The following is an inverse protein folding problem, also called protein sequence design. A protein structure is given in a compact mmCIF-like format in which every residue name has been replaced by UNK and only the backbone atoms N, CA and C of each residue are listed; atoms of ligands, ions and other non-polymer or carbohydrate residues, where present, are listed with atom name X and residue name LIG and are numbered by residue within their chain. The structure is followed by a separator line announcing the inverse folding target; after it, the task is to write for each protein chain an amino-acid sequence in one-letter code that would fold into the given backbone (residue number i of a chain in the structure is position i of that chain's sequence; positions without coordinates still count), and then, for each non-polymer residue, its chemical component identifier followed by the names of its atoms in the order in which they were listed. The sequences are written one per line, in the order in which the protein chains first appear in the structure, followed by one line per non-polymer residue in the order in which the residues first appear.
data_IF_972869578653
#
_entry.id   IF_972869578653
#
_cell.length_a   1.000
_cell.length_b   1.000
_cell.length_c   1.000
_cell.angle_alpha   90.00
_cell.angle_beta   90.00
_cell.angle_gamma   90.00
#
_symmetry.space_group_name_H-M   'P 1'
#
loop_
_entity.id
_entity.type
_entity.pdbx_description
1 polymer ?
#
# COMPACT_ATOMS: atom_id res chain seq x y z
N UNK A 1 46.07 12.75 -41.12
CA UNK A 1 44.79 11.42 -40.49
C UNK A 1 44.21 12.14 -39.65
N UNK A 2 42.65 12.97 -39.39
CA UNK A 2 42.15 13.53 -38.75
C UNK A 2 41.32 12.53 -38.41
N UNK A 3 40.45 12.37 -36.79
CA UNK A 3 39.45 11.90 -36.65
C UNK A 3 38.05 12.74 -36.57
N UNK A 4 37.06 12.46 -37.16
CA UNK A 4 35.71 13.01 -36.87
C UNK A 4 35.03 13.25 -35.49
N UNK A 5 34.82 14.41 -34.95
CA UNK A 5 33.91 14.47 -33.71
C UNK A 5 32.71 13.64 -33.78
N UNK A 6 31.85 13.44 -33.01
CA UNK A 6 30.65 12.45 -33.12
C UNK A 6 29.81 13.84 -33.33
N UNK A 7 28.31 13.79 -33.93
CA UNK A 7 27.81 14.49 -33.79
C UNK A 7 26.30 14.70 -32.71
N UNK A 8 26.43 15.89 -32.48
CA UNK A 8 25.27 15.37 -31.47
C UNK A 8 24.02 15.60 -32.07
N UNK A 9 22.75 15.23 -31.97
CA UNK A 9 22.22 15.22 -32.73
C UNK A 9 20.73 16.19 -32.23
N UNK A 10 20.70 17.37 -33.36
CA UNK A 10 19.54 18.43 -32.96
C UNK A 10 18.65 17.79 -32.82
N UNK A 11 17.83 17.82 -31.34
CA UNK A 11 16.60 17.67 -31.60
C UNK A 11 15.70 18.74 -31.56
N UNK A 12 15.03 18.81 -32.64
CA UNK A 12 14.03 19.45 -33.16
C UNK A 12 12.97 18.91 -32.89
N UNK A 13 12.57 19.56 -31.94
CA UNK A 13 11.13 19.27 -31.67
C UNK A 13 10.06 19.66 -32.20
N UNK A 14 9.53 19.45 -33.46
CA UNK A 14 8.44 19.66 -34.75
C UNK A 14 7.22 19.72 -33.52
N UNK A 15 6.67 20.34 -33.23
CA UNK A 15 5.48 20.41 -32.11
C UNK A 15 4.21 20.46 -33.44
N UNK A 16 3.85 19.09 -33.65
CA UNK A 16 3.17 18.82 -34.51
C UNK A 16 1.46 19.49 -34.16
N UNK A 17 0.94 20.24 -35.28
CA UNK A 17 -0.51 20.83 -35.49
C UNK A 17 -1.72 20.18 -34.04
N UNK A 18 -1.59 18.64 -33.66
CA UNK A 18 -2.17 18.42 -33.27
C UNK A 18 -1.92 18.24 -31.37
N UNK A 19 -0.77 18.72 -30.77
CA UNK A 19 -0.33 19.14 -29.84
C UNK A 19 -0.99 20.63 -29.42
N UNK A 20 -1.47 21.28 -30.50
CA UNK A 20 -1.98 22.61 -30.32
C UNK A 20 -3.84 22.55 -30.34
N UNK A 21 -4.18 21.32 -30.97
CA UNK A 21 -5.67 21.08 -31.06
C UNK A 21 -6.23 20.37 -29.65
N UNK A 22 -5.13 19.82 -28.72
CA UNK A 22 -5.39 19.05 -27.33
C UNK A 22 -5.19 19.99 -25.98
N UNK A 23 -4.53 21.14 -26.64
CA UNK A 23 -4.05 22.62 -25.91
C UNK A 23 -5.78 23.43 -25.79
N UNK A 24 -6.49 22.95 -26.85
CA UNK A 24 -7.87 23.87 -27.17
C UNK A 24 -8.96 22.88 -26.87
N UNK A 25 -8.94 21.92 -26.97
CA UNK A 25 -9.94 21.10 -26.33
C UNK A 25 -10.13 20.45 -24.70
N UNK A 26 -9.10 20.64 -24.44
CA UNK A 26 -8.34 20.06 -22.77
C UNK A 26 -9.01 21.61 -21.84
N UNK A 27 -9.94 21.21 -20.60
CA UNK A 27 -10.78 21.90 -19.50
C UNK A 27 -9.01 23.13 -19.03
N UNK A 28 -9.08 23.85 -18.44
CA UNK A 28 -8.24 24.65 -17.81
C UNK A 28 -7.52 24.46 -17.20
N UNK A 29 -7.31 23.46 -16.48
CA UNK A 29 -5.91 22.49 -16.32
C UNK A 29 -5.38 21.82 -17.31
N UNK A 30 -5.24 21.18 -18.56
CA UNK A 30 -4.85 20.70 -19.60
C UNK A 30 -3.88 22.00 -19.94
N UNK A 31 -4.39 22.95 -20.34
CA UNK A 31 -3.94 24.19 -21.16
C UNK A 31 -2.72 24.71 -20.25
N UNK A 32 -2.80 24.91 -18.46
CA UNK A 32 -2.22 25.81 -17.99
C UNK A 32 -0.91 24.37 -17.53
N UNK A 33 -1.49 22.96 -17.62
CA UNK A 33 -0.14 21.74 -17.56
C UNK A 33 0.76 22.16 -18.98
N UNK A 34 -0.04 22.12 -19.46
CA UNK A 34 1.16 21.95 -20.60
C UNK A 34 1.52 23.34 -20.87
N UNK A 35 1.22 24.68 -20.72
CA UNK A 35 1.70 26.26 -20.39
C UNK A 35 2.70 26.13 -19.90
N UNK A 36 2.62 25.22 -17.98
CA UNK A 36 3.91 25.62 -17.52
C UNK A 36 4.91 24.38 -18.03
N UNK A 37 4.58 23.01 -19.03
CA UNK A 37 5.87 22.20 -19.31
C UNK A 37 6.28 22.96 -20.27
N UNK A 38 6.31 23.69 -21.70
CA UNK A 38 6.74 24.92 -22.02
C UNK A 38 7.44 25.34 -21.51
N UNK A 39 7.13 26.54 -20.26
CA UNK A 39 8.05 27.07 -19.60
C UNK A 39 9.18 27.03 -19.27
N UNK A 40 8.77 25.81 -18.60
CA UNK A 40 9.69 24.66 -17.62
C UNK A 40 10.84 24.31 -18.30
N UNK A 41 10.72 24.20 -19.24
CA UNK A 41 11.81 23.63 -21.00
C UNK A 41 12.63 24.68 -21.85
N UNK A 42 11.98 26.33 -21.11
CA UNK A 42 12.81 27.63 -21.90
C UNK A 42 13.67 27.73 -21.11
N UNK A 43 15.05 28.34 -21.61
CA UNK A 43 16.31 29.15 -21.05
C UNK A 43 15.48 30.42 -20.10
N UNK A 44 15.82 30.72 -19.51
CA UNK A 44 15.24 31.89 -18.08
C UNK A 44 15.65 32.73 -19.03
N UNK A 45 14.48 33.55 -18.86
CA UNK A 45 14.71 35.03 -19.69
C UNK A 45 13.83 35.05 -21.42
N UNK A 46 13.84 33.74 -21.84
CA UNK A 46 13.24 33.71 -23.50
C UNK A 46 11.92 33.75 -23.20
N UNK A 47 11.69 35.18 -23.90
CA UNK A 47 9.70 35.31 -23.99
C UNK A 47 8.72 34.40 -24.72
N UNK A 48 8.08 34.00 -24.15
CA UNK A 48 7.07 33.18 -25.00
C UNK A 48 6.88 33.65 -26.22
N UNK A 49 6.10 32.62 -27.52
CA UNK A 49 5.64 33.19 -27.99
C UNK A 49 4.50 33.72 -28.48
N UNK A 50 4.22 34.86 -28.98
CA UNK A 50 2.92 35.17 -28.77
C UNK A 50 1.08 34.83 -28.85
N UNK A 51 1.54 33.43 -29.47
CA UNK A 51 0.24 32.77 -29.76
C UNK A 51 0.06 31.71 -27.99
N UNK A 52 1.53 31.07 -27.74
CA UNK A 52 1.21 31.23 -26.16
C UNK A 52 1.08 32.06 -25.20
N UNK A 53 1.45 32.87 -25.05
CA UNK A 53 1.06 34.24 -24.21
C UNK A 53 -0.19 34.60 -24.24
N UNK A 54 -1.18 34.09 -25.18
CA UNK A 54 -2.69 34.80 -25.65
C UNK A 54 -3.33 33.44 -24.90
N UNK A 55 -2.97 32.40 -25.30
CA UNK A 55 -3.45 31.01 -24.68
C UNK A 55 -3.11 31.07 -22.80
N UNK A 56 -1.99 31.70 -22.68
CA UNK A 56 -2.09 31.35 -21.13
C UNK A 56 -2.89 32.93 -20.58
N UNK A 57 -2.93 34.07 -21.21
CA UNK A 57 -3.95 35.13 -21.05
C UNK A 57 -5.96 34.29 -20.51
N UNK A 58 -5.73 33.80 -21.79
CA UNK A 58 -7.13 33.11 -21.93
C UNK A 58 -7.55 32.13 -21.02
N UNK A 59 -6.92 31.18 -20.38
CA UNK A 59 -6.57 30.17 -19.33
C UNK A 59 -6.73 31.30 -18.17
N UNK A 60 -6.30 31.87 -17.90
CA UNK A 60 -6.43 32.97 -16.35
C UNK A 60 -7.30 33.77 -16.10
N UNK A 61 -7.56 34.03 -17.60
CA UNK A 61 -9.00 35.05 -17.73
C UNK A 61 -10.11 33.60 -17.25
N UNK A 62 -10.24 32.61 -17.53
CA UNK A 62 -11.02 31.60 -17.55
C UNK A 62 -11.15 30.87 -16.12
N UNK A 63 -10.23 31.01 -15.27
CA UNK A 63 -9.88 31.01 -14.16
C UNK A 63 -10.40 31.84 -13.10
N UNK A 64 -10.77 33.26 -13.73
CA UNK A 64 -11.71 34.21 -12.67
C UNK A 64 -10.36 35.06 -12.30
N UNK A 65 -9.14 34.94 -13.13
CA UNK A 65 -8.06 36.48 -13.19
C UNK A 65 -8.43 37.87 -14.14
N UNK A 66 -8.40 38.77 -13.74
CA UNK A 66 -8.22 39.73 -14.58
C UNK A 66 -7.10 39.77 -15.63
N UNK A 67 -7.43 40.89 -16.90
CA UNK A 67 -6.66 40.49 -17.87
C UNK A 67 -5.29 41.19 -17.67
N UNK A 68 -5.29 42.21 -16.74
CA UNK A 68 -4.27 43.15 -16.01
C UNK A 68 -2.96 42.44 -15.80
N UNK A 69 -3.61 41.11 -14.73
CA UNK A 69 -2.44 40.63 -14.23
C UNK A 69 -1.86 39.58 -14.58
N UNK A 70 -2.44 39.42 -15.84
CA UNK A 70 -1.80 38.24 -16.55
C UNK A 70 -0.46 38.20 -17.09
N UNK A 71 0.17 39.29 -17.34
CA UNK A 71 1.60 39.27 -17.76
C UNK A 71 2.40 39.51 -16.47
N UNK A 72 1.75 39.09 -15.53
CA UNK A 72 2.79 38.95 -14.21
C UNK A 72 2.56 37.56 -13.23
N UNK A 73 1.24 37.06 -13.60
CA UNK A 73 0.70 36.01 -13.16
C UNK A 73 1.25 34.56 -14.00
N UNK A 74 1.80 34.69 -14.89
CA UNK A 74 2.60 33.66 -16.02
C UNK A 74 3.97 33.98 -15.84
N UNK A 75 4.68 34.50 -14.81
CA UNK A 75 6.08 34.70 -14.41
C UNK A 75 6.47 34.06 -13.44
N UNK A 76 5.23 33.66 -12.14
CA UNK A 76 5.20 33.22 -11.00
C UNK A 76 4.77 31.67 -10.82
N UNK A 77 4.73 31.25 -12.05
CA UNK A 77 4.28 30.05 -11.94
C UNK A 77 4.96 28.90 -12.23
N UNK A 78 6.27 28.52 -11.46
CA UNK A 78 7.38 27.35 -11.49
C UNK A 78 5.75 25.96 -10.91
N UNK A 79 6.69 25.00 -12.21
CA UNK A 79 6.31 23.43 -11.32
C UNK A 79 7.10 23.78 -10.05
N UNK A 80 6.21 22.90 -9.27
CA UNK A 80 7.00 22.68 -7.62
C UNK A 80 7.95 21.82 -8.42
N UNK A 81 9.01 21.72 -7.88
CA UNK A 81 10.29 20.87 -8.31
C UNK A 81 10.34 20.02 -6.91
N UNK A 82 9.94 18.95 -7.40
CA UNK A 82 9.79 17.21 -6.96
C UNK A 82 10.98 16.45 -6.91
N UNK A 83 11.40 16.45 -5.70
CA UNK A 83 12.86 15.48 -5.52
C UNK A 83 12.79 13.91 -6.30
N UNK A 84 13.76 12.78 -6.89
CA UNK A 84 12.83 12.22 -7.64
C UNK A 84 12.41 11.01 -6.68
N UNK A 85 11.69 10.29 -6.56
CA UNK A 85 11.18 9.11 -5.60
C UNK A 85 12.01 8.25 -5.64
N UNK A 86 11.98 7.94 -4.15
CA UNK A 86 12.74 6.71 -3.21
C UNK A 86 11.82 5.52 -3.52
N UNK A 87 12.12 4.28 -4.46
CA UNK A 87 11.12 2.75 -4.49
C UNK A 87 11.95 1.78 -3.26
N UNK A 88 13.20 1.80 -3.17
CA UNK A 88 13.91 1.19 -2.34
C UNK A 88 13.25 1.63 -0.98
N UNK A 89 12.94 0.09 -0.13
CA UNK A 89 12.64 0.39 1.61
C UNK A 89 14.37 0.95 2.14
N UNK A 90 14.40 1.96 3.03
CA UNK A 90 16.04 1.90 3.72
C UNK A 90 15.52 1.00 5.72
N UNK A 91 16.41 0.70 5.96
CA UNK A 91 17.04 0.28 7.28
C UNK A 91 18.20 0.72 8.20
N UNK A 92 18.24 0.62 9.57
CA UNK A 92 19.04 1.13 10.23
C UNK A 92 20.41 1.08 10.01
N UNK A 93 21.72 1.46 10.09
CA UNK A 93 22.85 1.51 9.46
C UNK A 93 23.12 1.61 7.72
N UNK A 94 22.58 2.36 7.34
CA UNK A 94 22.13 2.85 6.03
C UNK A 94 21.86 1.98 4.80
N UNK A 95 20.86 0.33 5.62
CA UNK A 95 20.83 -0.49 4.96
C UNK A 95 19.40 0.05 3.81
N UNK A 96 19.46 -0.96 2.57
CA UNK A 96 18.53 -0.82 1.20
C UNK A 96 18.13 -1.91 0.90
N UNK A 97 16.77 -2.22 0.50
CA UNK A 97 15.88 -3.12 0.20
C UNK A 97 14.98 -2.84 -0.97
N UNK A 98 14.96 -3.60 -2.41
CA UNK A 98 14.29 -3.32 -3.10
C UNK A 98 12.83 -4.58 -3.27
N UNK A 99 13.12 -5.60 -2.19
CA UNK A 99 12.01 -6.47 -2.01
C UNK A 99 11.14 -6.28 -1.39
N UNK A 100 9.86 -6.57 -1.36
CA UNK A 100 8.60 -6.89 0.20
C UNK A 100 8.20 -8.07 0.10
N UNK A 101 7.45 -8.03 0.86
CA UNK A 101 6.76 -8.99 0.85
C UNK A 101 5.16 -8.59 0.84
N UNK A 102 4.56 -8.88 -0.57
CA UNK A 102 2.75 -8.89 -0.01
C UNK A 102 2.02 -9.86 0.66
N UNK A 103 1.44 -9.54 1.08
CA UNK A 103 0.67 -10.17 1.66
C UNK A 103 -1.09 -10.15 1.38
N UNK A 104 -2.12 -11.22 1.43
CA UNK A 104 -3.29 -11.21 1.33
C UNK A 104 -4.17 -12.23 2.03
N UNK A 105 -5.30 -11.44 2.76
CA UNK A 105 -6.43 -12.01 3.92
C UNK A 105 -7.52 -12.10 2.71
N UNK A 106 -8.15 -13.11 2.34
CA UNK A 106 -9.24 -13.18 1.99
C UNK A 106 -10.09 -13.70 3.10
N UNK A 107 -11.15 -13.31 3.23
CA UNK A 107 -12.44 -13.36 4.58
C UNK A 107 -13.43 -14.51 2.89
N UNK A 108 -13.65 -15.87 2.88
CA UNK A 108 -14.17 -16.40 2.57
C UNK A 108 -15.69 -16.62 3.02
N UNK A 109 -16.54 -16.86 2.69
CA UNK A 109 -18.13 -17.13 3.28
C UNK A 109 -18.20 -18.50 2.41
N UNK A 110 -19.00 -19.44 3.37
CA UNK A 110 -20.19 -20.67 2.73
C UNK A 110 -21.30 -20.48 2.50
N UNK A 111 -21.51 -20.82 1.93
CA UNK A 111 -23.35 -20.99 1.02
C UNK A 111 -23.85 -21.47 1.93
N UNK A 112 -23.18 -22.44 2.77
CA UNK A 112 -23.59 -23.88 3.62
C UNK A 112 -22.81 -23.86 4.42
N UNK A 113 -23.17 -24.03 5.64
CA UNK A 113 -22.43 -24.40 6.51
C UNK A 113 -22.09 -25.62 6.56
N UNK A 114 -23.20 -27.04 6.31
CA UNK A 114 -22.75 -28.07 6.06
C UNK A 114 -21.58 -28.33 4.95
N UNK A 115 -21.18 -27.73 3.97
CA UNK A 115 -20.48 -28.21 3.07
C UNK A 115 -18.90 -27.45 3.84
N UNK A 116 -18.85 -26.42 4.99
CA UNK A 116 -17.66 -25.89 4.68
C UNK A 116 -16.77 -26.77 5.38
N UNK A 117 -17.10 -27.68 6.01
CA UNK A 117 -15.73 -28.83 6.55
C UNK A 117 -14.95 -29.00 5.69
N UNK A 118 -15.92 -29.96 4.09
CA UNK A 118 -15.36 -30.41 3.12
C UNK A 118 -14.47 -29.73 2.41
N UNK A 119 -15.03 -28.06 2.07
CA UNK A 119 -14.39 -27.34 1.19
C UNK A 119 -13.01 -26.74 1.77
N UNK A 120 -13.05 -26.37 3.30
CA UNK A 120 -11.71 -26.32 4.09
C UNK A 120 -10.81 -27.43 4.04
N UNK A 121 -11.52 -28.23 4.00
CA UNK A 121 -10.19 -29.69 4.27
C UNK A 121 -9.56 -29.65 2.56
N UNK A 122 -10.12 -29.90 1.73
CA UNK A 122 -9.87 -29.45 0.02
C UNK A 122 -8.93 -28.53 0.21
N UNK A 123 -9.66 -27.23 0.76
CA UNK A 123 -8.25 -26.24 0.17
C UNK A 123 -6.94 -26.51 1.03
N UNK A 124 -7.11 -26.55 2.35
CA UNK A 124 -5.70 -26.86 3.40
C UNK A 124 -4.94 -27.85 2.38
N UNK A 125 -5.60 -29.04 1.68
CA UNK A 125 -4.61 -30.14 0.75
C UNK A 125 -3.96 -29.48 -0.02
N UNK A 126 -4.70 -28.66 -1.02
CA UNK A 126 -4.19 -27.69 -1.94
C UNK A 126 -3.08 -26.83 -1.92
N UNK A 127 -3.41 -26.19 -0.95
CA UNK A 127 -1.83 -25.18 -0.15
C UNK A 127 -0.91 -26.17 0.00
N UNK A 128 -1.11 -27.06 0.80
CA UNK A 128 0.50 -27.81 0.99
C UNK A 128 0.35 -29.01 -0.24
N UNK A 129 -0.35 -29.20 -1.28
CA UNK A 129 0.35 -29.77 -2.14
C UNK A 129 0.37 -28.77 -3.30
N UNK A 130 0.39 -27.70 -3.39
CA UNK A 130 1.38 -26.35 -4.15
C UNK A 130 2.37 -25.81 -3.45
N UNK A 131 2.48 -26.18 -2.58
CA UNK A 131 3.35 -25.71 -1.38
C UNK A 131 3.16 -23.74 -1.42
N UNK A 132 2.09 -23.55 -0.39
CA UNK A 132 1.49 -22.31 -1.00
C UNK A 132 1.82 -21.48 0.91
N UNK A 133 2.33 -21.00 0.89
CA UNK A 133 2.77 -20.68 2.00
C UNK A 133 1.48 -20.00 2.88
N UNK A 134 0.73 -20.40 3.71
CA UNK A 134 -0.69 -19.27 4.31
C UNK A 134 -0.80 -20.30 5.45
N UNK A 135 -2.01 -19.36 5.60
CA UNK A 135 -2.38 -19.70 7.08
C UNK A 135 -4.31 -19.64 7.09
N UNK A 136 -4.98 -20.77 7.45
CA UNK A 136 -6.22 -20.62 7.59
C UNK A 136 -6.78 -20.53 8.47
N UNK A 137 -7.93 -19.60 9.06
CA UNK A 137 -8.48 -19.38 10.02
C UNK A 137 -10.35 -19.42 9.66
N UNK A 138 -10.27 -20.08 11.25
CA UNK A 138 -12.46 -19.67 11.39
C UNK A 138 -12.13 -18.72 12.13
N UNK A 139 -13.57 -17.95 11.26
CA UNK A 139 -14.09 -17.13 11.75
C UNK A 139 -14.72 -17.15 13.12
N UNK A 140 -14.14 -16.02 13.87
CA UNK A 140 -15.08 -16.10 15.64
C UNK A 140 -16.04 -15.30 15.72
N UNK A 141 -16.42 -14.56 14.64
CA UNK A 141 -17.79 -14.07 14.53
C UNK A 141 -19.13 -14.57 13.31
N UNK A 142 -18.42 -14.82 12.48
CA UNK A 142 -19.24 -15.63 11.79
C UNK A 142 -18.56 -17.43 11.27
N UNK A 143 -20.31 -17.82 11.38
CA UNK A 143 -19.93 -19.59 11.51
C UNK A 143 -19.62 -20.41 10.01
N UNK A 144 -19.94 -19.47 9.46
CA UNK A 144 -19.77 -20.04 7.77
C UNK A 144 -19.20 -19.69 7.13
N UNK A 145 -17.78 -18.93 7.81
CA UNK A 145 -16.60 -18.10 7.56
C UNK A 145 -14.85 -18.50 8.02
N UNK A 146 -14.15 -18.33 6.82
CA UNK A 146 -12.76 -18.75 7.22
C UNK A 146 -12.10 -17.14 6.51
N UNK A 147 -11.16 -17.03 7.35
CA UNK A 147 -9.98 -16.20 6.94
C UNK A 147 -8.34 -16.90 5.82
N UNK A 148 -8.33 -16.91 4.73
CA UNK A 148 -6.71 -17.40 3.88
C UNK A 148 -6.24 -16.24 3.88
N UNK A 149 -4.99 -16.59 5.00
CA UNK A 149 -3.95 -15.63 4.09
C UNK A 149 -2.69 -16.38 3.98
N UNK A 150 -2.17 -15.63 2.75
CA UNK A 150 -1.36 -16.10 1.47
C UNK A 150 -0.26 -14.58 1.95
N UNK A 151 1.23 -15.10 1.30
CA UNK A 151 2.16 -14.07 1.35
C UNK A 151 3.14 -14.83 -0.16
N UNK A 152 3.67 -13.80 -0.57
CA UNK A 152 4.95 -13.77 -1.70
C UNK A 152 5.76 -12.77 -2.03
N UNK A 153 6.72 -12.71 -1.88
CA UNK A 153 7.77 -12.01 -2.65
C UNK A 153 7.29 -11.22 -4.55
N UNK A 154 7.00 -12.22 -5.19
CA UNK A 154 6.23 -11.99 -6.66
C UNK A 154 4.45 -11.52 -6.32
N UNK A 155 4.63 -10.84 -6.70
CA UNK A 155 2.65 -10.65 -6.77
C UNK A 155 1.60 -11.30 -7.44
N UNK A 156 2.55 -11.97 -8.70
CA UNK A 156 2.39 -12.22 -9.58
C UNK A 156 1.48 -14.00 -8.83
N UNK A 157 1.99 -14.05 -7.74
CA UNK A 157 2.12 -15.52 -7.29
C UNK A 157 0.22 -15.66 -6.53
N UNK A 158 -0.42 -14.10 -6.34
CA UNK A 158 -1.54 -14.49 -5.99
C UNK A 158 -2.80 -14.60 -6.93
N UNK A 159 -2.57 -14.00 -8.24
CA UNK A 159 -3.34 -14.36 -9.37
C UNK A 159 -2.84 -15.58 -10.08
N UNK A 160 -1.51 -16.40 -9.92
CA UNK A 160 -1.41 -17.44 -10.99
C UNK A 160 -1.60 -18.93 -10.04
N UNK A 161 -1.43 -18.75 -8.98
CA UNK A 161 -1.52 -19.97 -7.41
C UNK A 161 -2.40 -19.82 -7.49
N UNK A 162 -2.99 -18.71 -6.29
CA UNK A 162 -4.04 -18.56 -5.36
C UNK A 162 -5.51 -18.55 -5.62
N UNK A 163 -5.50 -18.06 -6.99
CA UNK A 163 -6.63 -17.81 -7.72
C UNK A 163 -7.18 -18.77 -8.00
N UNK A 164 -6.31 -19.84 -8.77
CA UNK A 164 -6.95 -20.96 -9.37
C UNK A 164 -7.48 -22.31 -7.95
N UNK A 165 -6.20 -22.55 -7.47
CA UNK A 165 -6.55 -22.73 -5.98
C UNK A 165 -8.39 -22.62 -5.13
N UNK A 166 -8.77 -21.25 -5.45
CA UNK A 166 -10.04 -20.66 -4.68
C UNK A 166 -10.97 -20.93 -6.03
N UNK A 167 -10.61 -20.99 -7.21
CA UNK A 167 -11.86 -21.34 -8.39
C UNK A 167 -11.86 -22.90 -8.55
N UNK A 168 -11.11 -23.73 -7.68
CA UNK A 168 -11.29 -25.23 -8.04
C UNK A 168 -12.90 -25.67 -7.53
N UNK A 169 -13.37 -26.48 -8.16
CA UNK A 169 -14.75 -27.37 -7.43
C UNK A 169 -14.27 -27.90 -6.48
N UNK A 170 -15.07 -27.78 -5.98
CA UNK A 170 -15.41 -28.36 -4.12
C UNK A 170 -15.02 -27.11 -3.25
N UNK A 171 -14.38 -25.93 -3.73
CA UNK A 171 -13.65 -25.06 -3.37
C UNK A 171 -14.78 -23.93 -3.48
N UNK A 172 -14.40 -23.42 -5.04
CA UNK A 172 -14.76 -22.05 -5.22
C UNK A 172 -16.67 -21.81 -5.75
N UNK A 173 -17.22 -23.25 -5.96
CA UNK A 173 -18.80 -23.48 -5.62
C UNK A 173 -19.38 -23.71 -4.03
N UNK A 174 -18.20 -23.29 -3.36
CA UNK A 174 -19.02 -23.07 -1.75
C UNK A 174 -18.18 -22.02 -0.78
N UNK A 175 -16.74 -21.87 -0.79
CA UNK A 175 -16.62 -20.50 -0.55
C UNK A 175 -16.35 -19.35 -1.64
N UNK A 176 -17.22 -18.34 -1.25
CA UNK A 176 -16.62 -17.19 -2.26
C UNK A 176 -16.56 -15.95 -1.55
N UNK A 177 -15.39 -14.95 -2.00
CA UNK A 177 -15.07 -13.65 -1.30
C UNK A 177 -16.13 -13.04 -0.69
N UNK A 178 -15.98 -13.02 0.72
CA UNK A 178 -16.73 -11.28 1.38
C UNK A 178 -16.75 -10.23 0.54
N UNK A 179 -17.50 -9.59 -0.09
CA UNK A 179 -17.29 -8.59 -0.78
C UNK A 179 -16.54 -7.51 0.32
N UNK A 180 -15.51 -6.59 -0.18
CA UNK A 180 -14.81 -5.85 0.51
C UNK A 180 -14.35 -5.95 2.08
N UNK A 181 -14.21 -7.38 1.67
CA UNK A 181 -13.18 -7.78 2.92
C UNK A 181 -11.59 -8.54 2.82
N UNK A 182 -11.32 -8.66 1.50
CA UNK A 182 -10.18 -8.37 1.06
C UNK A 182 -9.56 -7.76 1.45
N UNK A 183 -8.47 -8.17 2.73
CA UNK A 183 -7.24 -7.39 3.01
C UNK A 183 -5.99 -7.57 1.98
N UNK A 184 -5.36 -6.62 1.43
CA UNK A 184 -4.09 -6.71 0.55
C UNK A 184 -3.22 -5.34 0.57
N UNK A 185 -1.97 -5.93 1.38
CA UNK A 185 -0.84 -4.85 1.40
C UNK A 185 0.81 -5.50 1.27
N UNK A 186 1.49 -4.68 1.18
CA UNK A 186 2.68 -5.06 1.69
C UNK A 186 3.70 -4.27 2.34
N UNK A 187 4.63 -5.37 2.76
CA UNK A 187 5.99 -4.67 3.90
C UNK A 187 6.38 -3.40 3.53
N UNK A 188 7.11 -2.85 4.56
CA UNK A 188 7.19 -1.68 4.79
C UNK A 188 8.31 -1.25 5.68
N UNK A 189 9.57 -0.59 5.29
CA UNK A 189 10.42 -0.34 6.58
C UNK A 189 10.10 1.54 7.09
N UNK A 190 10.65 1.94 8.48
CA UNK A 190 10.75 3.00 9.20
C UNK A 190 11.85 3.98 9.26
N UNK A 191 12.85 3.02 8.50
CA UNK A 191 14.28 3.52 8.82
C UNK A 191 15.20 3.18 9.61
N UNK A 192 14.85 2.28 10.73
CA UNK A 192 15.73 2.12 12.03
C UNK A 192 15.82 0.28 12.03
N UNK A 193 15.17 -0.38 11.44
CA UNK A 193 15.19 -1.49 11.71
C UNK A 193 16.48 -2.13 11.72
N UNK A 194 16.29 -2.70 12.97
CA UNK A 194 18.36 -3.87 13.01
C UNK A 194 18.66 -4.50 11.80
N UNK A 195 17.47 -5.23 11.32
CA UNK A 195 17.90 -6.21 10.15
C UNK A 195 16.59 -6.34 9.20
N UNK A 196 17.08 -4.94 8.13
CA UNK A 196 15.87 -4.77 7.38
C UNK A 196 15.32 -5.95 6.22
N UNK A 197 15.92 -6.90 5.75
CA UNK A 197 15.63 -8.34 5.57
C UNK A 197 14.53 -9.18 6.46
N UNK A 198 15.28 -9.10 7.53
CA UNK A 198 14.18 -9.56 8.72
C UNK A 198 13.02 -9.00 8.28
N UNK A 199 12.93 -8.19 8.98
CA UNK A 199 11.66 -6.73 9.00
C UNK A 199 11.02 -6.88 7.86
N UNK A 200 11.11 -7.01 6.62
CA UNK A 200 10.55 -6.98 5.37
C UNK A 200 9.71 -8.01 5.11
N UNK A 201 10.80 -9.15 5.38
CA UNK A 201 10.95 -10.77 4.64
C UNK A 201 10.22 -11.79 5.57
N UNK A 202 11.00 -11.84 6.68
CA UNK A 202 11.00 -12.93 7.79
C UNK A 202 10.28 -12.87 8.72
N UNK A 203 9.80 -11.52 9.15
CA UNK A 203 8.77 -10.92 10.53
C UNK A 203 7.39 -11.31 10.14
N UNK A 204 6.80 -11.44 8.74
CA UNK A 204 5.41 -11.68 8.99
C UNK A 204 5.13 -12.90 8.44
N UNK A 205 5.92 -14.21 8.20
CA UNK A 205 5.61 -15.23 8.39
C UNK A 205 5.90 -15.97 8.79
N UNK A 206 7.08 -15.52 9.68
CA UNK A 206 7.35 -15.53 11.45
C UNK A 206 6.25 -16.12 12.00
N UNK A 207 5.70 -14.75 12.48
CA UNK A 207 4.24 -14.21 13.48
C UNK A 207 2.99 -14.45 13.17
N UNK A 208 3.00 -14.60 11.84
CA UNK A 208 1.35 -15.66 11.33
C UNK A 208 1.77 -17.11 11.34
N UNK A 209 3.00 -17.47 11.15
CA UNK A 209 2.50 -18.87 11.72
C UNK A 209 3.48 -19.87 12.91
N UNK A 210 3.28 -18.34 13.78
CA UNK A 210 3.95 -18.90 15.40
C UNK A 210 3.28 -20.16 16.38
N UNK A 211 3.57 -20.87 16.61
CA UNK A 211 2.73 -22.36 17.19
C UNK A 211 1.88 -21.47 18.48
N UNK A 212 2.58 -20.81 19.47
CA UNK A 212 1.82 -20.34 20.45
C UNK A 212 1.01 -19.41 20.34
N UNK A 213 0.55 -18.87 19.00
CA UNK A 213 -0.15 -17.50 18.62
C UNK A 213 -1.07 -17.94 18.00
N UNK A 214 -2.31 -18.46 18.22
CA UNK A 214 -3.50 -19.05 17.44
C UNK A 214 -4.61 -18.23 17.05
N UNK A 215 -4.44 -17.10 17.84
CA UNK A 215 -5.92 -16.53 17.25
C UNK A 215 -4.79 -14.89 16.59
N UNK A 216 -6.15 -14.17 15.46
CA UNK A 216 -5.57 -13.58 14.87
C UNK A 216 -6.72 -12.17 15.09
N UNK A 217 -6.48 -11.11 14.65
CA UNK A 217 -7.13 -9.64 14.36
C UNK A 217 -6.81 -9.18 13.91
N UNK A 218 -7.80 -9.25 12.07
CA UNK A 218 -6.92 -8.46 11.10
C UNK A 218 -8.07 -7.13 10.53
N UNK A 219 -7.16 -6.20 10.66
CA UNK A 219 -8.45 -4.92 9.48
C UNK A 219 -7.48 -3.83 8.84
N UNK A 220 -7.78 -3.36 8.23
CA UNK A 220 -7.28 -2.14 7.42
C UNK A 220 -7.79 -1.21 8.40
N UNK A 221 -6.90 -0.22 7.85
CA UNK A 221 -7.26 1.62 8.63
C UNK A 221 -6.32 2.15 7.55
N UNK A 222 -7.32 3.56 7.64
CA UNK A 222 -6.60 4.92 7.02
C UNK A 222 -6.23 6.13 8.39
N UNK A 223 -5.23 6.99 8.11
CA UNK A 223 -5.16 7.92 8.53
C UNK A 223 -5.74 9.28 8.14
N UNK A 224 -6.26 9.92 9.12
CA UNK A 224 -6.68 11.67 8.77
C UNK A 224 -5.72 12.29 7.96
N UNK A 225 -6.29 13.19 6.75
CA UNK A 225 -5.17 14.00 6.27
C UNK A 225 -4.59 14.87 7.45
N UNK A 226 -5.38 15.22 8.49
CA UNK A 226 -4.37 16.26 9.30
C UNK A 226 -3.55 15.74 9.57
N UNK A 227 -2.80 14.27 10.23
CA UNK A 227 -1.69 13.54 10.76
C UNK A 227 -0.88 14.22 10.03
N UNK A 228 -0.62 14.07 8.15
CA UNK A 228 -0.06 14.12 7.37
C UNK A 228 0.15 15.99 7.33
N UNK A 229 -0.28 16.50 7.72
CA UNK A 229 -0.16 18.39 7.98
C UNK A 229 0.58 18.50 8.91
N UNK A 230 0.48 17.94 10.87
CA UNK A 230 1.64 17.76 11.60
C UNK A 230 2.88 17.69 10.90
N UNK A 231 3.76 18.61 12.05
CA UNK A 231 5.01 18.75 11.89
C UNK A 231 6.02 16.83 11.17
N UNK A 232 7.26 17.17 11.19
CA UNK A 232 7.92 15.66 11.38
C UNK A 232 7.86 15.07 12.24
N UNK A 233 8.28 16.61 13.43
CA UNK A 233 8.19 15.75 14.85
C UNK A 233 7.53 15.51 15.72
N UNK A 234 6.32 15.94 15.24
CA UNK A 234 4.77 15.61 16.27
C UNK A 234 4.09 13.98 15.94
N UNK A 235 4.17 13.87 14.36
CA UNK A 235 4.41 12.58 13.64
C UNK A 235 5.38 11.75 14.45
N UNK A 236 6.38 11.64 14.24
CA UNK A 236 7.07 10.70 14.84
C UNK A 236 6.81 10.88 16.47
N UNK A 237 6.68 11.61 17.37
CA UNK A 237 6.05 11.95 18.81
C UNK A 237 5.36 10.91 18.95
N UNK A 238 3.96 11.12 18.33
CA UNK A 238 2.68 10.36 18.23
C UNK A 238 2.84 8.46 18.16
N UNK A 239 3.69 8.80 16.93
CA UNK A 239 4.07 7.41 16.64
C UNK A 239 4.79 6.70 17.13
N UNK A 240 5.81 7.17 18.15
CA UNK A 240 6.56 6.56 19.02
C UNK A 240 5.99 6.40 20.58
N UNK A 241 4.88 7.56 20.56
CA UNK A 241 4.13 6.65 21.77
C UNK A 241 3.24 5.79 21.69
N UNK A 242 2.35 5.34 20.53
CA UNK A 242 1.81 4.04 19.76
C UNK A 242 2.63 3.25 19.91
N UNK A 243 4.06 3.10 19.24
CA UNK A 243 4.97 2.00 19.02
C UNK A 243 5.01 1.38 20.34
N UNK A 244 5.39 2.58 21.33
CA UNK A 244 6.00 1.55 23.42
C UNK A 244 4.61 0.96 23.26
N UNK A 245 3.63 1.27 23.28
CA UNK A 245 2.14 0.18 23.65
C UNK A 245 2.24 -0.84 23.31
N UNK A 246 2.54 -1.34 21.70
CA UNK A 246 2.35 -2.19 20.72
C UNK A 246 4.21 -3.43 21.36
N UNK A 247 5.42 -2.51 21.42
CA UNK A 247 6.37 -2.78 21.92
C UNK A 247 6.13 -3.83 23.15
N UNK A 248 5.53 -3.06 24.69
CA UNK A 248 5.32 -3.63 26.11
C UNK A 248 4.04 -4.72 25.29
N UNK A 249 3.11 -4.78 24.72
CA UNK A 249 2.82 -6.46 24.72
C UNK A 249 3.64 -7.13 23.63
N UNK A 250 4.09 -6.57 22.66
CA UNK A 250 5.00 -7.94 22.38
C UNK A 250 5.93 -8.34 23.43
N UNK A 251 6.54 -7.45 24.24
CA UNK A 251 7.61 -8.26 25.77
C UNK A 251 6.68 -8.90 26.42
N UNK A 252 6.01 -8.87 26.39
CA UNK A 252 5.00 -10.49 27.69
C UNK A 252 4.43 -11.09 26.92
N UNK A 253 4.93 -11.31 25.26
CA UNK A 253 3.58 -12.40 24.61
C UNK A 253 2.20 -11.93 24.24
N UNK A 254 2.14 -11.20 24.95
CA UNK A 254 0.55 -10.80 24.51
C UNK A 254 -0.28 -10.80 23.12
N UNK A 255 1.14 -9.88 22.40
CA UNK A 255 0.53 -9.54 21.24
C UNK A 255 1.70 -9.10 19.98
N UNK A 256 1.77 -10.03 18.68
CA UNK A 256 2.60 -9.59 17.65
C UNK A 256 1.87 -8.70 16.61
N UNK A 257 2.89 -7.66 16.04
CA UNK A 257 1.81 -6.91 14.70
C UNK A 257 3.18 -7.50 13.62
N UNK A 258 1.90 -7.57 12.64
CA UNK A 258 1.85 -7.36 11.28
C UNK A 258 1.77 -6.92 10.79
N UNK A 259 2.33 -5.97 10.04
CA UNK A 259 1.91 -4.14 9.91
C UNK A 259 2.51 -4.12 7.89
N UNK A 260 1.34 -3.80 7.13
CA UNK A 260 1.42 -3.55 5.55
C UNK A 260 0.90 -2.40 5.34
N UNK A 261 1.74 -1.34 4.39
CA UNK A 261 1.24 -0.82 3.81
C UNK A 261 -0.17 -1.32 2.24
N UNK A 262 -0.85 -0.23 2.34
CA UNK A 262 -1.38 -0.51 1.32
C UNK A 262 -2.47 0.54 0.31
N UNK A 263 -1.29 1.20 0.54
CA UNK A 263 -1.44 2.52 -0.69
C UNK A 263 -2.10 2.38 -2.31
N UNK A 264 -3.02 2.91 -2.81
CA UNK A 264 -3.26 2.52 -4.31
C UNK A 264 -3.33 0.91 -4.42
N UNK A 265 -3.42 0.43 -3.50
CA UNK A 265 -3.72 -1.18 -4.23
C UNK A 265 -5.21 -1.82 -3.04
N UNK A 266 -5.75 -0.86 -1.88
CA UNK A 266 -6.61 -1.30 -1.58
C UNK A 266 -7.79 -0.87 -2.30
N UNK A 267 -9.27 -1.63 -2.39
CA UNK A 267 -10.59 -1.09 -3.06
C UNK A 267 -11.22 -0.36 -1.75
N UNK A 268 -11.05 0.28 -0.90
CA UNK A 268 -11.24 0.82 -0.13
C UNK A 268 -10.73 2.46 0.31
N UNK A 269 -9.49 2.67 -0.18
CA UNK A 269 -8.68 3.16 0.05
C UNK A 269 -7.90 3.61 1.15
N UNK A 270 -7.69 2.05 1.61
CA UNK A 270 -6.77 2.15 3.06
C UNK A 270 -5.64 2.06 3.03
N UNK A 271 -5.01 2.95 3.68
CA UNK A 271 -3.52 2.94 3.87
C UNK A 271 -2.54 1.99 4.42
N UNK A 272 -3.13 1.19 5.17
CA UNK A 272 -2.40 -0.39 6.44
C UNK A 272 -3.59 -1.01 6.38
N UNK A 273 -2.85 -1.88 6.27
CA UNK A 273 -3.66 -3.66 6.72
C UNK A 273 -2.65 -3.83 7.85
N UNK A 274 -3.64 -3.95 9.11
CA UNK A 274 -2.79 -4.40 10.30
C UNK A 274 -3.17 -5.93 10.89
N UNK A 275 -2.06 -6.92 11.15
CA UNK A 275 -2.98 -8.15 11.84
C UNK A 275 -1.92 -8.08 13.24
N UNK A 276 -2.91 -8.50 14.28
CA UNK A 276 -2.62 -8.79 15.41
C UNK A 276 -2.70 -10.51 15.76
N UNK A 277 -1.44 -11.19 16.51
CA UNK A 277 -1.71 -12.04 16.36
C UNK A 277 -1.16 -12.68 17.93
N UNK A 278 -1.65 -13.61 18.53
CA UNK A 278 -1.36 -13.84 19.75
C UNK A 278 -1.97 -14.93 20.27
N UNK A 279 -1.76 -15.37 21.50
CA UNK A 279 -2.11 -16.40 22.27
C UNK A 279 -3.47 -16.84 22.12
N UNK A 280 -4.00 -15.79 22.86
CA UNK A 280 -5.78 -15.32 23.18
C UNK A 280 -6.31 -14.44 22.68
N UNK A 281 -7.96 -14.01 22.52
CA UNK A 281 -7.91 -12.75 21.97
C UNK A 281 -8.19 -11.31 23.53
N UNK A 282 -8.07 -11.93 24.42
CA UNK A 282 -8.27 -11.10 25.23
C UNK A 282 -6.85 -9.95 25.59
N UNK A 283 -5.57 -10.59 25.19
CA UNK A 283 -4.54 -9.58 24.51
C UNK A 283 -4.75 -8.79 23.09
N UNK A 284 -5.30 -9.49 22.55
CA UNK A 284 -5.37 -8.62 21.06
C UNK A 284 -6.40 -7.80 21.45
N UNK A 285 -7.38 -7.79 22.08
CA UNK A 285 -8.27 -7.37 22.43
C UNK A 285 -7.88 -6.23 22.93
N UNK A 286 -7.03 -5.89 24.18
CA UNK A 286 -6.81 -5.04 25.42
C UNK A 286 -5.64 -4.13 24.48
N UNK A 287 -4.78 -4.61 23.48
CA UNK A 287 -3.71 -4.04 22.90
C UNK A 287 -4.60 -2.68 22.41
N UNK A 288 -5.35 -3.48 21.65
CA UNK A 288 -6.25 -2.17 20.78
C UNK A 288 -6.57 -1.40 21.72
N UNK A 289 -7.78 -1.12 22.64
CA UNK A 289 -8.42 -0.38 23.91
C UNK A 289 -7.20 0.31 24.11
N UNK A 290 -6.34 -0.13 24.85
CA UNK A 290 -5.43 0.79 24.66
C UNK A 290 -4.12 1.62 23.70
N UNK A 291 -4.09 1.41 23.02
CA UNK A 291 -4.18 1.99 21.97
C UNK A 291 -5.05 3.53 21.53
N UNK A 292 -6.45 3.19 21.48
CA UNK A 292 -7.47 3.86 21.76
C UNK A 292 -6.85 5.49 22.52
N UNK A 293 -6.02 5.59 23.45
CA UNK A 293 -6.30 6.18 23.83
C UNK A 293 -4.83 7.37 23.33
N UNK A 294 -3.56 6.84 22.36
CA UNK A 294 -3.22 7.57 22.11
C UNK A 294 -3.63 8.84 21.01
N UNK A 295 -2.73 9.67 20.79
CA UNK A 295 -3.38 10.78 20.00
C UNK A 295 -3.04 10.25 18.81
N UNK A 296 -2.42 10.16 18.46
CA UNK A 296 -2.41 9.34 16.52
C UNK A 296 -3.80 8.73 16.38
N UNK A 297 -4.19 7.81 17.41
CA UNK A 297 -5.32 6.46 17.20
C UNK A 297 -6.95 7.34 17.55
N UNK A 298 -6.67 8.82 18.47
CA UNK A 298 -8.12 9.41 18.65
C UNK A 298 -8.25 10.73 18.05
N UNK A 299 -7.13 10.86 17.39
CA UNK A 299 -7.69 12.53 16.42
C UNK A 299 -7.24 12.46 15.32
N UNK A 300 -6.31 10.95 15.12
CA UNK A 300 -6.18 11.11 13.55
C UNK A 300 -5.99 9.87 12.58
N UNK A 301 -6.88 9.06 13.04
CA UNK A 301 -7.26 8.15 12.34
C UNK A 301 -8.89 8.74 11.61
N UNK A 302 -9.49 8.50 10.37
CA UNK A 302 -10.27 8.17 8.83
C UNK A 302 -10.97 6.83 9.15
N UNK A 303 -10.67 6.07 9.39
CA UNK A 303 -11.28 4.68 9.65
C UNK A 303 -10.71 3.58 10.04
N UNK A 304 -11.18 2.52 10.67
CA UNK A 304 -10.41 1.34 11.39
C UNK A 304 -11.45 0.24 11.18
N UNK A 305 -10.42 -0.53 10.64
CA UNK A 305 -12.04 -1.56 10.16
C UNK A 305 -12.43 -1.87 8.80
N UNK A 306 -13.18 -3.05 8.29
CA UNK A 306 -13.99 -3.82 9.33
C UNK A 306 -12.94 -4.87 10.09
N UNK A 307 -13.07 -5.36 11.30
CA UNK A 307 -12.14 -6.47 11.60
C UNK A 307 -12.41 -7.79 11.57
N UNK A 308 -11.48 -8.69 11.17
CA UNK A 308 -11.56 -9.84 10.91
C UNK A 308 -10.97 -10.51 11.71
N UNK A 309 -11.93 -11.33 13.01
CA UNK A 309 -11.36 -11.71 14.05
C UNK A 309 -11.29 -13.63 13.61
N UNK A 310 -9.90 -14.48 13.70
CA UNK A 310 -9.15 -15.70 13.60
C UNK A 310 -9.33 -16.58 14.50
N UNK A 311 -9.27 -17.69 14.06
CA UNK A 311 -8.39 -18.83 15.22
C UNK A 311 -8.13 -19.53 14.45
N UNK A 312 -6.67 -19.80 14.24
CA UNK A 312 -6.07 -20.58 13.22
C UNK A 312 -6.31 -21.85 13.71
N UNK A 313 -6.14 -22.87 12.19
CA UNK A 313 -6.33 -24.01 12.10
C UNK A 313 -5.75 -24.60 11.02
N UNK A 314 -4.96 -24.16 10.44
CA UNK A 314 -3.82 -24.73 9.58
C UNK A 314 -3.05 -23.34 9.45
N UNK A 315 -1.88 -23.96 9.04
CA UNK A 315 -0.52 -23.32 8.64
C UNK A 315 0.73 -23.67 7.76
N UNK A 316 1.03 -23.34 6.85
CA UNK A 316 2.11 -23.79 6.02
C UNK A 316 3.04 -22.77 5.46
N UNK A 317 4.16 -23.03 5.90
CA UNK A 317 5.37 -22.38 5.20
C UNK A 317 5.61 -23.49 3.90
N UNK A 318 6.28 -22.37 2.88
CA UNK A 318 7.04 -23.42 1.39
C UNK A 318 8.39 -23.55 2.11
N UNK A 319 8.41 -24.79 1.31
CA UNK A 319 9.38 -25.53 1.78
C UNK A 319 11.03 -24.03 1.06
N UNK A 320 10.97 -23.68 0.81
CA UNK A 320 12.14 -22.65 -0.29
C UNK A 320 12.08 -21.42 0.94
N UNK A 321 11.13 -21.25 2.15
CA UNK A 321 11.36 -20.36 2.90
C UNK A 321 12.31 -21.13 4.32
N UNK A 322 11.96 -22.50 4.22
CA UNK A 322 12.13 -23.05 5.55
C UNK A 322 13.51 -23.16 5.29
N UNK A 323 14.32 -23.51 4.48
CA UNK A 323 15.61 -23.69 3.98
C UNK A 323 16.47 -22.45 4.01
N UNK A 324 16.28 -21.33 4.73
CA UNK A 324 16.95 -19.87 5.78
C UNK A 324 17.11 -19.71 6.54
N UNK A 325 16.56 -20.88 7.24
CA UNK A 325 17.11 -20.88 8.89
C UNK A 325 18.37 -21.41 9.51
#
# INVERSE_FOLDING_TARGET
MSSPSPRIPEFSIKIDQQTAVLLAAGGVAIGSAALLLYRNNMEPGTRMPRFLQRLADSLYTRAGGQSSDARNATSHMSFPTVAPPVLYERGGNGQTCEERLYVQLHVLDANSSANLPGAREKLKKQLETRDVSSVVYDDVNNPRSIGLLTWSTDPSHFVKVVNPILQMGGIGDVLTPRPRWTMFGKTYANGHEPSLVDFLIEKVPRNATRADAPYAVWYPMRRSGDFYMQSPEDQCRMLLHHAAIGKAFAEVGAAYDIRLNCYGIDADDNEFVVGLVGKDLHGLSKVVQEMRKTEHTSYYLKSLGPFFVGMRVFSHRSRSETTAA
#
